data_IF_074233155508
#
_entry.id   IF_074233155508
#
_cell.length_a   1.000
_cell.length_b   1.000
_cell.length_c   1.000
_cell.angle_alpha   90.00
_cell.angle_beta   90.00
_cell.angle_gamma   90.00
#
_symmetry.space_group_name_H-M   'P 1'
#
loop_
_entity.id
_entity.type
_entity.pdbx_description
1 polymer ?
#
# COMPACT_ATOMS: atom_id res chain seq x y z
N UNK A 1 43.02 -28.49 -40.02
CA UNK A 1 43.41 -28.61 -41.12
C UNK A 1 42.96 -26.49 -41.46
N UNK A 2 43.69 -25.59 -41.69
CA UNK A 2 43.52 -24.72 -41.87
C UNK A 2 42.41 -24.37 -43.08
N UNK A 3 42.03 -23.32 -42.69
CA UNK A 3 41.13 -22.39 -43.64
C UNK A 3 41.32 -21.09 -42.85
N UNK A 4 41.48 -20.37 -43.63
CA UNK A 4 42.25 -18.64 -43.15
C UNK A 4 41.12 -17.72 -43.54
N UNK A 5 40.85 -16.20 -42.68
CA UNK A 5 40.42 -15.16 -43.41
C UNK A 5 38.91 -15.31 -42.56
N UNK A 6 38.71 -14.23 -41.46
CA UNK A 6 37.62 -13.49 -41.19
C UNK A 6 37.91 -13.18 -39.61
N UNK A 7 38.57 -12.36 -39.44
CA UNK A 7 38.77 -11.51 -38.42
C UNK A 7 37.63 -10.82 -38.14
N UNK A 8 37.07 -11.64 -37.22
CA UNK A 8 35.66 -10.82 -36.17
C UNK A 8 36.15 -11.49 -34.72
N UNK A 9 37.18 -10.92 -33.74
CA UNK A 9 37.06 -11.27 -32.62
C UNK A 9 35.55 -11.14 -32.00
N UNK A 10 35.02 -12.25 -31.98
CA UNK A 10 33.83 -12.40 -31.17
C UNK A 10 34.03 -12.39 -30.16
N UNK A 11 33.43 -11.38 -29.37
CA UNK A 11 33.41 -10.76 -28.15
C UNK A 11 32.65 -11.85 -27.26
N UNK A 12 33.26 -12.80 -26.71
CA UNK A 12 32.88 -13.68 -25.71
C UNK A 12 32.81 -13.07 -24.71
N UNK A 13 31.19 -12.99 -23.98
CA UNK A 13 30.44 -12.61 -23.20
C UNK A 13 30.30 -13.79 -22.45
N UNK A 14 30.65 -13.61 -20.77
CA UNK A 14 30.20 -14.60 -19.79
C UNK A 14 29.62 -13.95 -18.95
N UNK A 15 28.32 -14.41 -18.56
CA UNK A 15 27.51 -14.22 -17.04
C UNK A 15 27.80 -15.22 -16.26
N UNK A 16 28.19 -14.02 -15.00
CA UNK A 16 28.32 -15.14 -13.68
C UNK A 16 27.30 -14.83 -12.64
N UNK A 17 26.02 -15.33 -12.08
CA UNK A 17 25.42 -15.34 -11.53
C UNK A 17 25.71 -15.69 -10.18
N UNK A 18 25.73 -14.82 -9.40
CA UNK A 18 26.13 -15.17 -7.38
C UNK A 18 24.77 -15.07 -6.89
N UNK A 19 24.07 -16.08 -6.49
CA UNK A 19 23.46 -15.88 -5.13
C UNK A 19 24.31 -16.17 -3.38
N UNK A 20 23.98 -15.17 -2.66
CA UNK A 20 24.59 -14.78 -1.47
C UNK A 20 23.98 -15.42 -0.62
N UNK A 21 23.63 -16.74 0.00
CA UNK A 21 22.85 -17.44 0.90
C UNK A 21 23.26 -17.30 1.87
N UNK A 22 22.07 -16.70 2.91
CA UNK A 22 22.28 -16.62 4.21
C UNK A 22 23.12 -15.20 4.30
N UNK A 23 22.74 -14.43 5.78
CA UNK A 23 23.85 -13.41 6.00
C UNK A 23 24.97 -13.47 6.10
N UNK A 24 25.64 -14.17 5.57
CA UNK A 24 27.08 -14.22 5.36
C UNK A 24 27.58 -13.00 4.83
N UNK A 25 27.42 -11.83 4.44
CA UNK A 25 27.87 -10.59 4.21
C UNK A 25 28.00 -9.60 5.20
N UNK A 26 27.32 -9.59 6.28
CA UNK A 26 26.70 -8.84 7.33
C UNK A 26 28.08 -9.00 8.58
N UNK A 27 29.18 -9.42 8.17
CA UNK A 27 30.55 -9.40 9.39
C UNK A 27 31.63 -8.42 8.78
N UNK A 28 32.32 -8.44 9.35
CA UNK A 28 33.48 -7.33 8.91
C UNK A 28 34.20 -7.27 7.92
N UNK A 29 34.62 -8.79 7.92
CA UNK A 29 35.69 -9.14 6.66
C UNK A 29 35.31 -9.82 5.40
N UNK A 30 33.93 -9.94 5.21
CA UNK A 30 33.54 -10.38 3.80
C UNK A 30 32.99 -9.57 2.57
N UNK A 31 32.23 -8.88 2.74
CA UNK A 31 31.59 -8.22 1.11
C UNK A 31 33.07 -7.29 1.01
N UNK A 32 33.07 -6.63 1.44
CA UNK A 32 34.91 -5.71 0.94
C UNK A 32 35.33 -6.68 -0.03
N UNK A 33 36.42 -7.44 0.54
CA UNK A 33 37.38 -8.55 -0.33
C UNK A 33 35.92 -9.23 -1.54
N UNK A 34 35.06 -9.50 -1.27
CA UNK A 34 34.26 -10.09 -2.71
C UNK A 34 34.28 -9.19 -3.89
N UNK A 35 33.64 -7.76 -3.46
CA UNK A 35 33.18 -6.90 -4.28
C UNK A 35 34.38 -6.57 -4.81
N UNK A 36 35.63 -6.33 -3.77
CA UNK A 36 36.84 -5.95 -4.38
C UNK A 36 37.99 -6.72 -5.47
N UNK A 37 37.44 -8.05 -5.49
CA UNK A 37 37.96 -9.30 -5.93
C UNK A 37 37.06 -9.50 -7.70
N UNK A 38 35.62 -9.20 -7.60
CA UNK A 38 35.09 -9.15 -8.75
C UNK A 38 35.79 -7.89 -10.18
N UNK A 39 36.07 -6.51 -8.82
CA UNK A 39 36.58 -5.56 -9.60
C UNK A 39 37.46 -5.78 -10.19
N UNK A 40 38.54 -6.50 -9.48
CA UNK A 40 40.06 -6.84 -10.07
C UNK A 40 39.68 -7.93 -11.47
N UNK A 41 38.86 -8.91 -11.43
CA UNK A 41 38.85 -9.92 -12.71
C UNK A 41 37.81 -8.66 -13.55
N UNK A 42 37.07 -8.09 -13.28
CA UNK A 42 36.58 -7.18 -14.38
C UNK A 42 37.45 -6.19 -14.77
N UNK A 43 38.43 -5.66 -14.51
CA UNK A 43 39.43 -5.16 -14.76
C UNK A 43 40.37 -5.64 -15.60
N UNK A 44 40.64 -7.07 -15.25
CA UNK A 44 42.05 -7.97 -15.95
C UNK A 44 40.77 -8.23 -17.47
N UNK A 45 40.07 -8.02 -17.71
CA UNK A 45 39.13 -8.48 -18.95
C UNK A 45 39.04 -7.45 -19.77
N UNK A 46 38.82 -5.94 -19.53
CA UNK A 46 38.54 -5.10 -20.34
C UNK A 46 38.96 -4.71 -21.84
N UNK A 47 40.17 -5.10 -21.59
CA UNK A 47 41.12 -4.74 -23.02
C UNK A 47 41.22 -6.26 -24.31
N UNK A 48 39.97 -7.21 -23.71
CA UNK A 48 40.36 -8.35 -24.25
C UNK A 48 38.81 -8.61 -25.11
N UNK A 49 38.87 -9.67 -26.34
CA UNK A 49 37.77 -10.20 -26.56
C UNK A 49 36.48 -10.98 -26.12
N UNK A 50 36.83 -10.63 -24.34
CA UNK A 50 36.48 -11.54 -23.55
C UNK A 50 35.94 -10.33 -22.56
N UNK A 51 34.22 -10.47 -22.48
CA UNK A 51 33.81 -9.63 -21.03
C UNK A 51 33.37 -10.79 -20.09
N UNK A 52 33.77 -10.34 -19.14
CA UNK A 52 33.27 -11.25 -18.00
C UNK A 52 32.03 -9.91 -17.16
N UNK A 53 30.71 -10.14 -16.62
CA UNK A 53 29.89 -9.67 -16.15
C UNK A 53 29.70 -10.64 -15.05
N UNK A 54 29.31 -9.73 -13.49
CA UNK A 54 29.00 -10.72 -12.58
C UNK A 54 27.71 -9.73 -12.64
N UNK A 55 26.29 -10.52 -11.92
CA UNK A 55 25.29 -10.22 -11.37
C UNK A 55 25.06 -10.83 -10.10
N UNK A 56 24.84 -10.06 -8.85
CA UNK A 56 25.14 -10.60 -7.51
C UNK A 56 23.56 -10.58 -7.14
N UNK A 57 22.98 -11.25 -6.66
CA UNK A 57 21.88 -10.80 -5.50
C UNK A 57 22.28 -11.60 -4.26
N UNK A 58 21.58 -10.55 -3.06
CA UNK A 58 22.13 -10.74 -1.74
C UNK A 58 21.47 -9.57 -0.87
N UNK A 59 22.04 -9.81 0.34
CA UNK A 59 21.38 -8.92 1.50
C UNK A 59 23.07 -8.23 2.03
N UNK A 60 23.53 -6.97 1.93
CA UNK A 60 24.56 -6.26 2.24
C UNK A 60 24.71 -5.14 2.72
N UNK A 61 25.34 -4.29 3.79
CA UNK A 61 24.99 -3.30 4.29
C UNK A 61 26.01 -1.71 3.35
N UNK A 62 25.48 -1.23 2.04
CA UNK A 62 25.88 -0.01 1.22
C UNK A 62 27.40 0.43 2.09
N UNK A 63 26.68 0.55 3.21
CA UNK A 63 27.26 1.88 4.28
C UNK A 63 28.98 0.91 4.42
N UNK A 64 28.76 -0.14 4.63
CA UNK A 64 30.13 -0.73 5.48
C UNK A 64 31.03 -1.01 4.06
N UNK A 65 30.39 -1.43 3.00
CA UNK A 65 31.39 -1.56 1.44
C UNK A 65 31.89 -0.50 1.20
N UNK A 66 31.41 0.80 1.68
CA UNK A 66 31.67 2.28 1.27
C UNK A 66 33.05 2.43 2.21
N UNK A 67 32.46 2.09 3.55
CA UNK A 67 33.96 2.29 3.92
C UNK A 67 34.97 1.18 4.39
N UNK A 68 34.82 0.05 3.92
CA UNK A 68 35.82 -0.61 3.13
C UNK A 68 36.63 0.02 1.97
N UNK A 69 36.22 0.54 1.05
CA UNK A 69 36.86 0.94 -0.09
C UNK A 69 37.37 2.29 -0.21
N UNK A 70 36.98 3.17 1.13
CA UNK A 70 37.60 4.09 1.57
C UNK A 70 38.78 3.78 2.89
N UNK A 71 38.85 2.69 3.37
CA UNK A 71 39.69 2.54 3.87
C UNK A 71 41.06 1.53 3.54
N UNK A 72 40.73 1.00 2.05
CA UNK A 72 41.79 0.86 1.29
C UNK A 72 41.97 1.37 0.17
N UNK A 73 41.21 3.07 0.45
CA UNK A 73 41.73 3.94 -0.30
C UNK A 73 41.52 4.01 -2.30
N UNK A 74 40.34 3.34 -2.12
CA UNK A 74 39.44 3.07 -3.64
C UNK A 74 38.28 3.63 -3.60
N UNK A 75 38.03 4.65 -4.68
CA UNK A 75 36.65 5.09 -5.26
C UNK A 75 35.47 3.96 -4.68
N UNK A 76 34.18 4.03 -3.78
CA UNK A 76 33.53 3.41 -3.85
C UNK A 76 32.98 3.47 -5.45
N UNK A 77 32.73 1.97 -6.05
CA UNK A 77 32.38 1.78 -7.64
C UNK A 77 30.71 1.42 -7.74
N UNK A 78 30.07 1.75 -6.44
CA UNK A 78 28.30 0.74 -6.99
C UNK A 78 27.54 2.18 -6.32
N UNK A 79 26.84 2.35 -7.63
CA UNK A 79 25.83 3.46 -6.90
C UNK A 79 24.29 2.74 -7.21
N UNK A 80 23.24 3.20 -6.39
CA UNK A 80 22.20 2.31 -6.49
C UNK A 80 21.58 3.31 -7.71
N UNK A 81 20.67 2.77 -8.51
CA UNK A 81 20.54 2.48 -9.68
C UNK A 81 20.91 2.80 -10.90
N UNK A 82 22.16 2.63 -10.78
CA UNK A 82 23.22 2.57 -11.93
C UNK A 82 23.84 1.38 -11.80
N UNK A 83 24.13 0.57 -10.81
CA UNK A 83 25.34 -0.59 -10.62
C UNK A 83 24.88 -1.76 -9.58
N UNK A 84 23.48 -1.18 -9.02
CA UNK A 84 22.54 -2.39 -8.47
C UNK A 84 21.59 -1.94 -8.54
N UNK A 85 20.26 -2.50 -8.13
CA UNK A 85 19.20 -2.28 -7.98
C UNK A 85 18.68 -2.79 -6.64
N UNK A 86 18.08 -2.08 -5.68
CA UNK A 86 17.11 -2.69 -4.33
C UNK A 86 16.04 -3.39 -4.73
N UNK A 87 16.06 -4.24 -4.70
CA UNK A 87 14.47 -5.78 -4.82
C UNK A 87 14.04 -5.69 -3.65
N UNK A 88 12.49 -4.34 -4.13
CA UNK A 88 11.55 -4.00 -2.89
C UNK A 88 10.52 -5.16 -3.10
N UNK A 89 10.73 -6.64 -3.39
CA UNK A 89 10.04 -7.39 -3.81
C UNK A 89 9.08 -7.59 -5.14
N UNK A 90 8.11 -8.20 -4.99
CA UNK A 90 7.28 -8.44 -6.31
C UNK A 90 6.26 -7.06 -6.41
N UNK A 91 6.53 -6.47 -7.97
CA UNK A 91 5.82 -5.10 -7.89
C UNK A 91 3.82 -5.41 -8.09
N UNK A 92 3.02 -4.39 -7.76
CA UNK A 92 1.93 -4.86 -7.68
C UNK A 92 0.92 -5.31 -9.08
N UNK A 93 1.72 -4.98 -10.39
CA UNK A 93 1.17 -5.64 -11.29
C UNK A 93 1.62 -6.88 -11.47
N UNK A 94 2.80 -8.25 -11.00
CA UNK A 94 2.70 -9.53 -10.68
C UNK A 94 1.82 -10.09 -9.83
N UNK A 95 1.27 -9.31 -8.31
CA UNK A 95 0.77 -9.84 -7.31
C UNK A 95 -0.61 -9.56 -8.12
N UNK A 96 -1.20 -8.85 -8.86
CA UNK A 96 -2.19 -8.84 -9.32
C UNK A 96 -2.56 -10.01 -10.24
N UNK A 97 -1.52 -10.12 -11.32
CA UNK A 97 -1.29 -11.51 -12.06
C UNK A 97 -1.65 -12.54 -11.02
N UNK A 98 -0.39 -12.81 -10.43
CA UNK A 98 -0.64 -14.31 -9.38
C UNK A 98 -2.36 -14.46 -8.61
N UNK A 99 -2.77 -13.28 -8.50
CA UNK A 99 -3.94 -13.61 -7.67
C UNK A 99 -4.99 -13.65 -8.63
N UNK A 100 -5.10 -13.47 -9.84
CA UNK A 100 -5.85 -13.67 -11.26
C UNK A 100 -5.77 -15.55 -11.43
N UNK A 101 -4.19 -15.81 -11.29
CA UNK A 101 -4.06 -17.35 -11.79
C UNK A 101 -4.38 -17.87 -10.74
N UNK A 102 -4.57 -17.70 -9.19
CA UNK A 102 -4.67 -18.68 -8.20
C UNK A 102 -6.06 -18.20 -7.98
N UNK A 103 -6.71 -17.33 -8.09
CA UNK A 103 -8.38 -17.34 -7.63
C UNK A 103 -9.48 -17.33 -8.82
N UNK A 104 -8.61 -17.00 -10.09
CA UNK A 104 -9.83 -16.94 -11.21
C UNK A 104 -10.90 -15.42 -10.80
N UNK A 105 -11.72 -15.51 -11.06
CA UNK A 105 -12.74 -14.54 -10.87
C UNK A 105 -13.06 -14.26 -9.52
N UNK A 106 -12.63 -14.56 -7.95
CA UNK A 106 -12.42 -13.99 -7.44
C UNK A 106 -11.35 -13.11 -6.92
N UNK A 107 -10.48 -13.27 -7.69
CA UNK A 107 -8.89 -12.44 -7.54
C UNK A 107 -9.44 -11.20 -8.83
N UNK A 108 -10.29 -10.25 -7.81
CA UNK A 108 -10.11 -8.91 -8.26
C UNK A 108 -9.32 -7.85 -7.83
N UNK A 109 -8.77 -6.91 -8.64
CA UNK A 109 -7.99 -5.77 -8.39
C UNK A 109 -7.46 -5.57 -6.61
N UNK A 110 -9.04 -5.35 -6.05
CA UNK A 110 -9.01 -4.92 -4.92
C UNK A 110 -8.44 -5.93 -3.89
N UNK A 111 -8.65 -7.35 -4.33
CA UNK A 111 -8.09 -8.66 -3.41
C UNK A 111 -6.36 -8.25 -3.77
N UNK A 112 -5.85 -8.00 -4.73
CA UNK A 112 -4.72 -8.29 -4.95
C UNK A 112 -3.91 -7.18 -4.30
N UNK A 113 -4.43 -6.05 -4.34
CA UNK A 113 -3.65 -5.03 -3.99
C UNK A 113 -4.00 -4.60 -2.49
N UNK A 114 -4.69 -5.84 -1.40
CA UNK A 114 -4.78 -6.00 -0.42
C UNK A 114 -3.87 -6.59 0.20
N UNK A 115 -3.55 -7.79 -0.50
CA UNK A 115 -2.54 -9.01 -0.68
C UNK A 115 -1.36 -8.32 -0.50
N UNK A 116 -1.11 -7.49 -1.93
CA UNK A 116 0.23 -6.40 -1.91
C UNK A 116 0.12 -5.50 -0.73
N UNK A 117 -0.88 -4.98 -0.03
CA UNK A 117 -0.22 -4.02 0.97
C UNK A 117 0.27 -5.19 2.32
N UNK A 118 -0.86 -6.00 2.73
CA UNK A 118 -0.14 -6.66 3.90
C UNK A 118 0.89 -7.83 3.75
N UNK A 119 1.56 -7.54 2.25
CA UNK A 119 2.41 -8.70 2.10
C UNK A 119 3.93 -7.59 2.07
N UNK A 120 3.90 -6.47 1.54
CA UNK A 120 4.79 -5.91 1.13
C UNK A 120 5.46 -5.92 -0.23
N UNK A 121 4.61 -6.79 -1.11
CA UNK A 121 5.49 -7.77 -2.14
C UNK A 121 6.69 -8.77 -2.14
N UNK A 122 6.68 -8.96 -0.68
CA UNK A 122 7.52 -10.66 -0.06
C UNK A 122 6.51 -11.28 -0.91
N UNK A 123 7.46 -11.88 -2.54
CA UNK A 123 7.11 -12.91 -2.75
C UNK A 123 6.22 -14.80 -1.94
N UNK A 124 7.14 -14.95 -1.25
CA UNK A 124 6.58 -15.92 0.25
C UNK A 124 5.28 -15.76 0.79
N UNK A 125 5.39 -14.32 1.36
CA UNK A 125 4.24 -14.02 1.95
C UNK A 125 3.08 -13.94 0.42
N UNK A 126 3.58 -13.19 -0.15
CA UNK A 126 2.29 -13.26 -1.33
C UNK A 126 1.77 -14.51 -1.91
N UNK A 127 2.76 -15.27 -2.19
CA UNK A 127 2.24 -16.65 -2.45
C UNK A 127 1.64 -17.54 -0.98
N UNK A 128 2.21 -17.26 0.38
CA UNK A 128 1.08 -17.94 1.71
C UNK A 128 0.19 -17.36 1.60
N UNK A 129 -0.42 -16.05 1.83
CA UNK A 129 -1.43 -15.44 1.87
C UNK A 129 -2.40 -16.08 0.31
N UNK A 130 -1.89 -16.25 -0.48
CA UNK A 130 -2.93 -16.52 -2.26
C UNK A 130 -3.00 -18.32 -1.82
N UNK A 131 -2.05 -18.60 -0.79
CA UNK A 131 -2.83 -20.06 -0.47
C UNK A 131 -3.25 -19.72 0.23
N UNK A 132 -3.71 -18.82 1.55
CA UNK A 132 -4.46 -19.15 2.56
C UNK A 132 -5.48 -19.03 2.21
N UNK A 133 -6.31 -18.26 1.07
CA UNK A 133 -7.59 -17.82 0.47
C UNK A 133 -8.01 -19.47 -0.08
N UNK A 134 -9.13 -19.86 0.80
CA UNK A 134 -9.87 -21.09 0.87
C UNK A 134 -11.61 -20.64 0.98
N UNK A 135 -11.35 -19.91 1.65
CA UNK A 135 -12.82 -19.83 2.10
C UNK A 135 -13.35 -18.65 0.98
N UNK A 136 -14.48 -18.65 0.47
CA UNK A 136 -15.42 -17.41 -0.22
C UNK A 136 -17.04 -17.22 0.29
N UNK A 137 -17.33 -16.39 0.56
CA UNK A 137 -16.15 -14.94 0.21
C UNK A 137 -15.14 -14.79 0.84
N UNK A 138 -14.13 -14.04 0.49
CA UNK A 138 -12.92 -13.54 0.64
C UNK A 138 -13.14 -12.85 1.86
N UNK A 139 -12.20 -13.09 3.41
CA UNK A 139 -12.40 -12.52 4.35
C UNK A 139 -11.06 -11.79 5.00
N UNK A 140 -11.30 -10.79 5.40
CA UNK A 140 -9.89 -9.79 5.23
C UNK A 140 -9.28 -10.30 6.45
N UNK A 141 -10.35 -10.75 7.96
CA UNK A 141 -10.19 -10.86 8.81
C UNK A 141 -8.87 -12.51 8.67
N UNK A 142 -8.99 -13.34 7.89
CA UNK A 142 -8.83 -14.35 7.58
C UNK A 142 -7.49 -13.95 7.05
N UNK A 143 -7.26 -13.16 5.77
CA UNK A 143 -5.93 -12.99 5.30
C UNK A 143 -4.57 -12.11 6.81
N UNK A 144 -5.25 -11.31 7.15
CA UNK A 144 -5.10 -11.03 8.56
C UNK A 144 -4.03 -12.00 9.74
N UNK A 145 -4.89 -12.58 10.07
CA UNK A 145 -4.73 -13.80 10.34
C UNK A 145 -3.95 -14.56 10.24
N UNK A 146 -3.40 -14.84 9.05
CA UNK A 146 -2.89 -15.35 8.37
C UNK A 146 -1.48 -14.60 8.33
N UNK A 147 -1.44 -13.42 7.59
CA UNK A 147 -0.33 -12.33 7.65
C UNK A 147 0.51 -12.52 8.75
N UNK A 148 -0.43 -12.74 10.45
CA UNK A 148 0.29 -12.44 11.51
C UNK A 148 0.88 -13.76 11.87
N UNK A 149 0.27 -15.23 11.50
CA UNK A 149 1.19 -16.58 11.71
C UNK A 149 2.15 -16.41 10.92
N UNK A 150 2.60 -16.29 9.97
CA UNK A 150 3.73 -15.96 8.53
C UNK A 150 4.85 -15.14 9.88
N UNK A 151 4.53 -14.21 10.39
CA UNK A 151 5.63 -12.87 10.78
C UNK A 151 5.65 -13.13 12.07
N UNK A 152 5.10 -14.43 12.55
CA UNK A 152 5.24 -15.17 13.83
C UNK A 152 6.17 -16.26 14.10
N UNK A 153 6.27 -17.09 13.15
CA UNK A 153 6.75 -17.98 12.93
C UNK A 153 6.83 -18.93 11.68
N UNK A 154 7.24 -17.89 10.51
CA UNK A 154 6.86 -18.26 9.15
C UNK A 154 8.62 -18.50 8.85
N UNK A 155 8.85 -19.51 8.00
CA UNK A 155 10.29 -19.29 7.85
C UNK A 155 11.04 -18.25 6.71
N UNK A 156 10.23 -17.20 6.36
CA UNK A 156 10.51 -16.25 6.05
C UNK A 156 11.38 -14.67 7.25
N UNK A 157 9.94 -15.04 8.26
CA UNK A 157 10.70 -13.92 8.87
C UNK A 157 11.35 -14.50 9.85
N UNK A 158 12.04 -15.77 10.69
CA UNK A 158 12.81 -15.85 10.79
C UNK A 158 14.18 -15.59 9.85
N UNK A 159 14.48 -16.20 8.83
CA UNK A 159 15.78 -14.88 7.88
C UNK A 159 15.37 -13.86 7.54
N UNK A 160 14.46 -12.95 7.64
CA UNK A 160 14.30 -11.80 7.55
C UNK A 160 15.15 -10.94 9.11
N UNK A 161 14.37 -11.62 9.99
CA UNK A 161 14.62 -11.56 11.33
C UNK A 161 16.12 -11.68 11.76
N UNK A 162 16.83 -13.01 11.30
CA UNK A 162 18.15 -13.01 10.98
C UNK A 162 19.20 -11.67 11.06
N UNK A 163 18.91 -11.07 9.67
CA UNK A 163 19.44 -10.41 8.82
C UNK A 163 19.13 -8.73 10.16
N UNK A 164 18.07 -8.45 10.02
CA UNK A 164 17.71 -7.30 11.09
C UNK A 164 18.38 -7.20 12.33
N UNK A 165 18.67 -8.33 12.95
CA UNK A 165 18.99 -8.01 14.41
C UNK A 165 20.73 -7.36 14.43
N UNK A 166 21.13 -7.51 12.79
CA UNK A 166 22.72 -6.34 12.88
C UNK A 166 22.44 -5.22 12.98
N UNK A 167 20.95 -4.48 12.73
CA UNK A 167 20.74 -3.20 12.77
C UNK A 167 21.65 -1.99 13.60
N UNK A 168 22.23 -1.40 13.60
CA UNK A 168 22.97 -0.29 14.42
C UNK A 168 21.92 0.50 14.97
N UNK A 169 23.25 0.57 16.57
CA UNK A 169 21.87 0.62 17.37
C UNK A 169 21.15 2.29 17.79
N UNK A 170 21.69 2.57 16.97
CA UNK A 170 20.65 4.61 16.45
C UNK A 170 19.63 3.92 15.20
N UNK A 171 19.66 3.31 14.60
CA UNK A 171 18.67 2.83 13.86
C UNK A 171 17.78 2.15 14.41
N UNK A 172 18.57 1.10 15.76
CA UNK A 172 17.12 0.26 16.84
C UNK A 172 16.35 1.63 17.20
N UNK A 173 16.83 2.46 17.67
CA UNK A 173 16.28 3.58 18.67
C UNK A 173 15.30 4.27 17.10
N UNK A 174 15.53 4.10 15.85
CA UNK A 174 14.17 4.90 15.54
C UNK A 174 12.92 3.86 14.73
N UNK A 175 13.56 2.81 14.87
CA UNK A 175 12.62 1.64 14.69
C UNK A 175 11.68 1.40 16.07
N UNK A 176 12.49 1.41 16.96
CA UNK A 176 11.46 2.21 18.80
C UNK A 176 10.18 3.18 18.01
N UNK A 177 10.71 4.31 17.80
CA UNK A 177 9.81 5.30 17.49
C UNK A 177 8.88 4.99 16.54
N UNK A 178 9.65 4.27 15.29
CA UNK A 178 8.31 4.03 14.30
C UNK A 178 6.73 2.66 14.88
N UNK A 179 7.56 2.03 15.66
CA UNK A 179 6.54 0.80 16.88
C UNK A 179 5.73 1.73 17.53
N UNK A 180 6.26 2.50 18.19
CA UNK A 180 5.12 3.68 18.85
C UNK A 180 4.30 4.62 18.01
N UNK A 181 4.86 5.23 16.76
CA UNK A 181 4.08 6.15 16.17
C UNK A 181 3.82 5.77 15.34
N UNK A 182 4.02 4.71 14.19
CA UNK A 182 3.82 4.59 13.21
C UNK A 182 4.36 4.72 11.63
N UNK A 183 4.70 6.30 12.15
CA UNK A 183 5.44 7.26 10.98
C UNK A 183 5.94 8.26 11.95
N UNK A 184 7.23 8.89 11.17
CA UNK A 184 8.13 9.65 11.75
C UNK A 184 8.82 10.40 11.04
N UNK A 185 8.74 11.76 10.82
CA UNK A 185 8.97 12.87 10.13
C UNK A 185 10.27 12.73 9.90
N UNK A 186 10.95 12.95 8.52
CA UNK A 186 12.74 12.55 7.85
C UNK A 186 13.62 13.44 8.90
N UNK A 187 13.41 15.30 8.73
CA UNK A 187 13.69 16.25 9.36
C UNK A 187 14.33 15.93 10.55
N UNK A 188 13.86 15.02 11.51
CA UNK A 188 14.16 14.47 12.82
C UNK A 188 15.26 13.52 13.15
N UNK A 189 15.56 12.63 11.52
CA UNK A 189 16.97 11.80 11.25
C UNK A 189 17.33 12.02 10.35
N UNK A 190 19.11 11.27 10.32
CA UNK A 190 19.88 11.40 9.73
C UNK A 190 20.09 10.42 9.19
N UNK A 191 20.08 10.69 7.37
CA UNK A 191 20.44 9.37 6.25
C UNK A 191 21.37 7.83 6.93
N UNK A 192 22.44 8.45 7.73
CA UNK A 192 23.02 7.19 7.85
C UNK A 192 22.41 6.03 9.66
N UNK A 193 21.31 7.00 9.63
CA UNK A 193 20.46 6.36 10.69
C UNK A 193 18.93 5.47 9.99
N UNK A 194 18.31 6.17 9.09
CA UNK A 194 17.32 5.85 8.69
C UNK A 194 17.50 4.87 7.16
N UNK A 195 18.95 5.02 6.75
CA UNK A 195 19.18 4.24 5.88
C UNK A 195 18.98 2.53 6.00
N UNK A 196 19.48 1.77 7.10
CA UNK A 196 19.92 0.75 7.30
C UNK A 196 18.03 0.53 7.24
N UNK A 197 17.20 0.48 7.57
CA UNK A 197 15.84 -0.08 7.92
C UNK A 197 15.31 0.12 6.46
N UNK A 198 15.50 1.19 5.34
CA UNK A 198 15.47 1.08 4.18
C UNK A 198 15.83 0.04 3.40
N UNK A 199 17.30 -0.24 3.52
CA UNK A 199 17.93 -1.12 2.68
C UNK A 199 17.25 -2.23 2.94
N UNK A 200 17.14 -2.88 4.14
CA UNK A 200 16.61 -4.36 4.47
C UNK A 200 15.41 -4.40 4.37
N UNK A 201 14.44 -3.15 3.92
CA UNK A 201 12.99 -3.45 3.93
C UNK A 201 12.23 -3.45 4.86
N UNK A 202 12.64 -2.72 6.13
CA UNK A 202 11.74 -2.46 7.39
C UNK A 202 10.49 -1.70 7.11
N UNK A 203 10.84 -0.70 6.43
CA UNK A 203 10.48 0.63 6.62
C UNK A 203 10.66 1.03 4.90
N UNK A 204 9.81 2.23 4.72
CA UNK A 204 9.63 2.94 3.30
C UNK A 204 9.27 4.60 3.27
N UNK A 205 10.09 5.14 2.55
CA UNK A 205 9.69 6.26 2.38
C UNK A 205 8.45 6.95 1.88
N UNK A 206 8.01 8.02 2.23
CA UNK A 206 6.40 8.62 2.17
C UNK A 206 6.43 10.00 1.84
N UNK A 207 6.15 10.74 0.57
CA UNK A 207 6.86 12.15 0.52
C UNK A 207 4.86 12.67 0.79
N UNK A 208 4.89 13.70 1.16
CA UNK A 208 3.74 14.92 1.25
C UNK A 208 4.14 15.94 0.96
N UNK A 209 3.15 16.29 0.45
CA UNK A 209 3.36 18.14 0.21
C UNK A 209 5.08 18.49 0.59
N UNK A 210 5.93 17.80 -0.18
CA UNK A 210 7.53 18.10 0.07
C UNK A 210 8.32 17.34 1.23
N UNK A 211 7.39 16.91 2.20
CA UNK A 211 8.18 16.58 2.83
C UNK A 211 8.19 14.88 3.19
N UNK A 212 9.37 14.26 3.51
CA UNK A 212 9.64 12.87 3.67
C UNK A 212 9.02 12.14 4.76
N UNK A 213 8.33 11.32 4.87
CA UNK A 213 8.22 10.29 6.32
C UNK A 213 8.69 9.02 6.24
N UNK A 214 8.47 8.40 7.20
CA UNK A 214 9.66 6.73 7.21
C UNK A 214 8.05 6.26 7.78
N UNK A 215 7.48 4.88 7.34
CA UNK A 215 6.74 4.26 7.94
C UNK A 215 7.32 2.82 7.63
N UNK A 216 6.52 1.84 8.36
CA UNK A 216 6.74 0.15 7.78
C UNK A 216 6.83 0.00 6.31
N UNK A 217 7.22 -0.86 6.20
CA UNK A 217 6.82 -0.85 4.22
C UNK A 217 6.14 -1.61 4.70
N UNK A 218 5.44 -2.53 5.31
CA UNK A 218 4.40 -3.76 5.46
C UNK A 218 3.79 -3.81 6.51
N UNK A 219 2.42 -4.21 6.72
CA UNK A 219 1.78 -4.92 7.90
C UNK A 219 2.34 -5.62 8.75
N UNK A 220 3.25 -6.79 7.24
CA UNK A 220 4.13 -7.92 7.65
C UNK A 220 5.32 -7.47 8.47
N UNK A 221 6.08 -6.52 7.87
CA UNK A 221 7.19 -6.39 8.65
C UNK A 221 6.82 -5.81 9.67
N UNK A 222 6.00 -4.63 10.16
CA UNK A 222 5.46 -4.26 11.26
C UNK A 222 4.79 -5.71 12.11
N UNK A 223 4.48 -6.38 12.47
CA UNK A 223 4.31 -7.75 12.80
C UNK A 223 5.86 -8.26 12.88
N UNK A 224 6.06 -8.94 12.00
CA UNK A 224 7.68 -8.76 12.29
C UNK A 224 8.23 -8.72 13.06
N UNK A 225 8.56 -6.98 13.26
CA UNK A 225 9.48 -6.59 14.13
C UNK A 225 8.47 -6.77 15.72
N UNK A 226 7.17 -6.37 15.81
CA UNK A 226 6.93 -6.31 17.24
C UNK A 226 6.60 -7.85 17.63
N UNK A 227 6.00 -8.84 16.81
CA UNK A 227 6.65 -10.28 17.30
C UNK A 227 7.52 -10.69 18.25
N UNK A 228 9.07 -9.99 17.58
CA UNK A 228 10.28 -10.63 17.57
C UNK A 228 11.10 -9.22 18.77
N UNK A 229 10.34 -8.52 19.24
CA UNK A 229 10.84 -7.25 19.84
C UNK A 229 12.09 -7.40 20.76
N UNK A 230 12.45 -8.38 21.44
CA UNK A 230 13.17 -9.37 22.44
C UNK A 230 14.71 -9.36 21.57
N UNK A 231 14.53 -9.77 20.44
CA UNK A 231 15.54 -10.07 18.83
C UNK A 231 16.13 -8.57 19.22
N UNK A 232 15.32 -7.81 18.95
CA UNK A 232 15.60 -5.80 18.52
C UNK A 232 16.29 -5.52 19.64
N UNK A 233 16.60 -6.01 21.04
CA UNK A 233 16.68 -4.91 21.95
C UNK A 233 16.07 -3.57 22.18
N UNK A 234 14.44 -4.22 21.68
CA UNK A 234 13.29 -2.96 21.47
C UNK A 234 12.58 -3.65 22.87
N UNK A 235 12.66 -4.30 23.72
CA UNK A 235 11.99 -4.56 24.80
C UNK A 235 11.65 -3.33 25.59
N UNK A 236 10.60 -3.58 25.22
CA UNK A 236 9.72 -1.84 26.38
C UNK A 236 8.39 -2.47 26.82
N UNK A 237 8.24 -2.43 28.46
CA UNK A 237 7.11 -2.81 28.75
C UNK A 237 5.70 -2.13 28.12
N UNK A 238 5.78 -0.99 27.27
CA UNK A 238 4.87 0.01 26.68
C UNK A 238 4.85 -0.82 25.81
N UNK A 239 5.39 -1.39 25.02
CA UNK A 239 5.48 -1.99 23.49
C UNK A 239 4.83 -3.72 23.82
N UNK A 240 5.73 -4.25 24.70
CA UNK A 240 5.15 -5.67 24.99
C UNK A 240 3.43 -5.69 25.23
N UNK A 241 3.12 -4.34 26.35
CA UNK A 241 1.68 -4.73 26.46
C UNK A 241 0.69 -4.50 25.59
N UNK A 242 1.16 -4.32 24.01
CA UNK A 242 0.08 -4.36 22.97
C UNK A 242 -0.15 -5.66 22.64
N UNK A 243 -1.18 -5.90 22.92
CA UNK A 243 -1.76 -7.20 22.18
C UNK A 243 -2.13 -7.05 20.52
N UNK A 244 -1.00 -8.03 20.25
CA UNK A 244 -1.25 -8.43 18.52
C UNK A 244 -2.45 -8.42 17.65
N UNK A 245 -3.32 -8.95 18.50
CA UNK A 245 -4.79 -9.59 18.32
C UNK A 245 -5.12 -8.30 18.02
N UNK A 246 -4.92 -6.94 18.64
CA UNK A 246 -6.12 -5.82 18.67
C UNK A 246 -5.32 -4.94 17.93
N UNK A 247 -3.96 -5.31 17.26
CA UNK A 247 -3.34 -4.37 15.64
C UNK A 247 -4.32 -4.26 14.99
N UNK A 248 -4.55 -2.70 14.38
CA UNK A 248 -5.28 -2.92 13.17
C UNK A 248 -4.14 -2.84 12.19
N UNK A 249 -3.92 -3.31 10.61
CA UNK A 249 -3.50 -3.43 9.98
C UNK A 249 -3.56 -1.49 9.34
N UNK A 250 -2.70 -1.05 8.84
CA UNK A 250 -2.40 -0.09 8.34
C UNK A 250 -2.63 -0.26 6.58
N UNK A 251 -3.85 -0.29 6.13
CA UNK A 251 -4.28 -0.30 4.84
C UNK A 251 -4.87 0.55 4.09
N UNK A 252 -4.43 1.03 3.39
CA UNK A 252 -4.82 2.65 2.73
C UNK A 252 -5.63 1.90 1.49
N UNK A 253 -5.61 0.88 0.41
CA UNK A 253 -6.40 0.67 -0.82
C UNK A 253 -8.00 0.85 -0.39
N UNK A 254 -8.25 -0.05 0.82
CA UNK A 254 -9.59 -0.38 1.67
C UNK A 254 -10.36 0.86 1.63
N UNK A 255 -9.95 1.86 2.97
CA UNK A 255 -10.48 3.01 2.88
C UNK A 255 -10.27 3.76 2.09
N UNK A 256 -9.49 3.99 1.08
CA UNK A 256 -9.26 4.86 -0.46
C UNK A 256 -10.87 4.25 -1.08
N UNK A 257 -10.99 3.31 -1.40
CA UNK A 257 -11.70 2.83 -2.71
C UNK A 257 -13.39 2.78 -2.04
N UNK A 258 -13.57 2.68 -0.03
CA UNK A 258 -14.53 2.58 0.63
C UNK A 258 -15.35 3.74 0.25
N UNK A 259 -14.15 5.18 0.70
CA UNK A 259 -14.55 6.52 0.03
C UNK A 259 -14.74 6.81 -0.68
N UNK A 260 -14.28 7.10 -2.41
CA UNK A 260 -14.91 6.56 -3.10
C UNK A 260 -16.34 6.10 -3.83
N UNK A 261 -16.42 5.04 -3.49
CA UNK A 261 -17.52 4.01 -3.25
C UNK A 261 -18.50 5.33 -2.87
N UNK A 262 -18.63 5.81 -1.88
CA UNK A 262 -19.43 6.55 -1.03
C UNK A 262 -19.87 7.68 -1.77
N UNK A 263 -18.81 8.73 -1.93
CA UNK A 263 -18.48 9.99 -2.57
C UNK A 263 -19.32 9.83 -4.60
N UNK A 264 -18.88 8.61 -4.93
CA UNK A 264 -19.74 8.58 -6.37
C UNK A 264 -20.96 8.15 -6.14
N UNK A 265 -21.68 7.49 -5.28
CA UNK A 265 -22.98 7.36 -4.97
C UNK A 265 -23.33 8.65 -4.30
N UNK A 266 -23.45 8.98 -3.65
CA UNK A 266 -23.83 10.47 -3.22
C UNK A 266 -23.73 11.71 -4.08
N UNK A 267 -22.70 11.68 -4.70
CA UNK A 267 -22.79 12.72 -6.13
C UNK A 267 -23.78 12.32 -7.26
N UNK A 268 -23.78 11.04 -7.73
CA UNK A 268 -24.90 10.86 -8.41
C UNK A 268 -26.49 10.91 -7.84
N UNK A 269 -26.76 10.55 -7.23
CA UNK A 269 -28.23 11.35 -5.77
C UNK A 269 -28.25 12.57 -6.26
N UNK A 270 -27.37 13.31 -5.85
CA UNK A 270 -27.59 14.59 -5.81
C UNK A 270 -27.23 15.49 -7.54
N UNK A 271 -26.67 14.90 -7.76
CA UNK A 271 -26.85 15.07 -9.45
C UNK A 271 -28.43 15.04 -10.22
N UNK A 272 -28.85 13.77 -10.10
CA UNK A 272 -30.38 13.03 -10.18
C UNK A 272 -31.19 14.03 -9.74
N UNK A 273 -31.05 14.70 -7.98
CA UNK A 273 -32.44 15.60 -7.87
C UNK A 273 -31.80 16.92 -8.37
N UNK A 274 -30.62 17.05 -8.55
CA UNK A 274 -30.39 18.43 -9.26
C UNK A 274 -31.26 18.79 -10.74
N UNK A 275 -30.98 17.86 -11.47
CA UNK A 275 -31.61 17.59 -12.72
C UNK A 275 -33.08 17.45 -12.72
N UNK A 276 -34.02 16.77 -12.02
CA UNK A 276 -35.38 16.35 -11.33
C UNK A 276 -35.92 18.24 -10.87
N UNK A 277 -35.06 18.47 -10.34
CA UNK A 277 -35.72 19.79 -10.13
C UNK A 277 -35.56 21.22 -11.43
N UNK A 278 -35.08 21.20 -11.81
CA UNK A 278 -34.42 21.73 -13.08
C UNK A 278 -35.70 21.66 -13.80
N UNK A 279 -35.86 20.33 -14.58
CA UNK A 279 -36.70 19.78 -15.31
C UNK A 279 -38.15 20.38 -14.63
N UNK A 280 -38.44 20.91 -13.62
CA UNK A 280 -39.59 21.41 -13.22
C UNK A 280 -40.82 19.94 -12.13
N UNK A 281 -39.51 18.84 -11.85
CA UNK A 281 -40.50 18.36 -10.54
C UNK A 281 -40.06 19.19 -9.21
N UNK A 282 -41.54 19.74 -8.73
CA UNK A 282 -41.24 20.34 -7.51
C UNK A 282 -40.90 19.49 -6.14
N UNK A 283 -39.73 19.65 -6.20
CA UNK A 283 -38.95 19.64 -4.86
C UNK A 283 -38.68 20.79 -3.99
N UNK A 284 -39.13 20.79 -2.92
CA UNK A 284 -39.29 21.79 -1.95
C UNK A 284 -37.85 21.77 -0.96
N UNK A 285 -36.85 21.83 -1.53
CA UNK A 285 -35.89 22.08 -0.77
C UNK A 285 -35.69 22.71 0.52
N UNK A 286 -36.55 24.07 0.80
CA UNK A 286 -36.23 25.02 1.74
C UNK A 286 -37.00 24.64 2.71
N UNK A 287 -37.86 23.56 3.30
CA UNK A 287 -38.35 22.97 4.64
C UNK A 287 -37.53 21.74 4.88
N UNK A 288 -36.30 21.60 4.40
CA UNK A 288 -35.70 20.22 4.75
C UNK A 288 -34.83 20.60 6.20
N UNK A 289 -35.07 19.69 6.90
CA UNK A 289 -34.18 19.57 8.64
C UNK A 289 -32.32 20.24 8.25
N UNK A 290 -32.06 19.62 7.63
CA UNK A 290 -30.98 19.67 6.63
C UNK A 290 -30.47 21.01 6.48
N UNK A 291 -31.03 21.78 5.69
CA UNK A 291 -31.38 22.79 5.06
C UNK A 291 -30.13 23.92 5.94
N UNK A 292 -30.55 24.26 6.96
CA UNK A 292 -29.84 25.65 8.10
C UNK A 292 -28.66 24.66 7.82
N UNK A 293 -27.99 23.48 8.36
CA UNK A 293 -26.82 22.77 8.53
C UNK A 293 -25.70 22.88 6.94
N UNK A 294 -26.69 22.33 5.83
CA UNK A 294 -25.63 22.95 4.77
C UNK A 294 -25.62 24.20 4.25
N UNK A 295 -26.72 25.04 4.92
CA UNK A 295 -26.29 26.78 4.19
C UNK A 295 -25.04 27.24 5.51
N UNK A 296 -24.92 27.11 6.74
CA UNK A 296 -24.06 27.08 7.96
C UNK A 296 -22.75 26.62 7.22
N UNK A 297 -22.49 25.26 6.48
CA UNK A 297 -21.00 24.38 6.12
C UNK A 297 -20.79 25.28 5.08
N UNK A 298 -21.94 25.65 4.12
CA UNK A 298 -21.26 26.63 2.61
C UNK A 298 -20.63 27.63 3.25
N UNK A 299 -21.23 28.70 4.51
CA UNK A 299 -21.02 29.96 4.71
C UNK A 299 -19.40 29.26 5.35
N UNK A 300 -19.12 28.59 6.30
CA UNK A 300 -17.58 28.26 6.77
C UNK A 300 -16.79 27.96 5.42
N UNK A 301 -17.38 27.42 4.27
CA UNK A 301 -16.43 26.61 3.69
C UNK A 301 -15.67 28.54 2.76
N UNK A 302 -16.81 29.42 2.32
CA UNK A 302 -16.72 30.57 2.33
C UNK A 302 -15.38 31.35 3.40
N UNK A 303 -15.95 31.51 3.92
CA UNK A 303 -14.56 31.72 5.49
C UNK A 303 -13.37 31.25 4.96
N UNK A 304 -13.34 30.13 4.62
CA UNK A 304 -11.93 29.77 4.82
C UNK A 304 -11.18 29.40 3.43
N UNK A 305 -12.13 30.05 2.27
CA UNK A 305 -11.51 30.39 0.94
C UNK A 305 -11.79 29.61 -0.11
N UNK A 306 -12.58 28.57 0.12
CA UNK A 306 -12.89 27.35 -0.69
C UNK A 306 -13.98 28.04 -1.45
N UNK A 307 -13.94 27.18 -3.10
CA UNK A 307 -14.61 27.77 -4.05
C UNK A 307 -16.13 27.34 -4.24
N UNK A 308 -16.99 27.65 -3.51
CA UNK A 308 -18.62 27.60 -3.14
C UNK A 308 -19.43 28.22 -4.42
N UNK A 309 -19.14 28.40 -5.37
CA UNK A 309 -19.45 29.14 -6.81
C UNK A 309 -20.03 27.89 -7.85
N UNK A 310 -19.15 27.07 -7.41
CA UNK A 310 -19.52 25.83 -8.20
C UNK A 310 -19.84 24.68 -7.51
N UNK A 311 -20.54 25.07 -6.55
CA UNK A 311 -21.04 23.87 -5.18
C UNK A 311 -22.70 24.54 -5.07
N UNK A 312 -23.90 23.95 -5.77
CA UNK A 312 -24.98 24.18 -5.64
C UNK A 312 -25.30 23.63 -3.70
N UNK A 313 -26.52 24.19 -2.89
CA UNK A 313 -26.64 23.51 -1.89
C UNK A 313 -26.77 22.46 -1.41
N UNK A 314 -27.43 21.44 -2.26
CA UNK A 314 -27.79 20.21 -2.28
C UNK A 314 -26.41 19.38 -1.69
N UNK A 315 -25.11 20.32 -2.32
CA UNK A 315 -23.81 19.02 -2.05
C UNK A 315 -23.53 18.95 -0.68
N UNK A 316 -23.89 19.83 0.25
CA UNK A 316 -23.78 19.97 1.25
C UNK A 316 -24.70 19.34 2.09
N UNK A 317 -26.09 18.34 1.64
CA UNK A 317 -26.73 17.92 2.40
C UNK A 317 -25.91 16.39 2.74
N UNK A 318 -26.06 15.70 3.63
CA UNK A 318 -25.25 14.65 4.29
C UNK A 318 -26.49 13.81 3.67
N UNK A 319 -25.79 11.88 3.63
CA UNK A 319 -26.76 11.02 2.88
C UNK A 319 -28.32 10.75 3.99
N UNK A 320 -28.07 11.08 5.15
CA UNK A 320 -29.80 10.91 5.41
C UNK A 320 -30.81 12.19 5.10
N UNK A 321 -30.23 13.29 4.77
CA UNK A 321 -31.09 14.30 4.47
C UNK A 321 -31.11 14.44 2.57
N UNK A 322 -30.08 13.53 1.82
CA UNK A 322 -30.79 13.36 0.57
C UNK A 322 -31.69 11.90 0.47
N UNK A 323 -31.43 11.25 1.74
CA UNK A 323 -32.78 9.89 1.56
C UNK A 323 -33.49 10.60 1.51
N UNK A 324 -34.14 11.66 2.76
CA UNK A 324 -35.41 12.56 3.26
C UNK A 324 -36.04 13.35 2.19
N UNK A 325 -35.16 14.02 1.36
CA UNK A 325 -35.50 14.59 -0.14
C UNK A 325 -36.00 13.94 -1.14
N UNK A 326 -35.40 12.44 -0.92
CA UNK A 326 -35.82 11.76 -2.27
C UNK A 326 -37.39 10.91 -1.61
N UNK A 327 -37.35 10.96 -0.31
CA UNK A 327 -38.56 10.21 0.01
C UNK A 327 -39.92 10.89 0.02
N UNK A 328 -40.15 12.38 0.27
CA UNK A 328 -40.88 13.40 -0.31
C UNK A 328 -41.02 13.96 -1.48
N UNK A 329 -40.27 13.69 -2.50
CA UNK A 329 -40.46 13.15 -4.44
C UNK A 329 -41.31 11.77 -4.59
N UNK A 330 -40.77 11.17 -3.74
CA UNK A 330 -41.81 9.92 -4.04
C UNK A 330 -42.91 9.90 -3.57
N UNK A 331 -43.33 10.20 -2.74
CA UNK A 331 -44.53 10.47 -2.10
C UNK A 331 -45.47 11.53 -2.93
N UNK A 332 -45.05 12.12 -3.54
CA UNK A 332 -45.53 13.68 -4.20
C UNK A 332 -45.78 12.87 -6.01
N UNK A 333 -44.96 12.00 -6.34
CA UNK A 333 -45.00 11.89 -7.96
C UNK A 333 -45.13 10.07 -7.53
N UNK A 334 -45.24 9.58 -6.39
CA UNK A 334 -45.53 8.00 -6.58
C UNK A 334 -45.19 7.40 -7.59
N UNK A 335 -43.62 7.26 -7.37
CA UNK A 335 -43.15 6.59 -8.63
C UNK A 335 -42.16 5.64 -7.40
N UNK A 336 -42.16 4.45 -8.04
CA UNK A 336 -41.34 3.00 -7.71
C UNK A 336 -40.24 3.25 -7.74
N UNK A 337 -39.08 4.02 -8.81
CA UNK A 337 -38.07 4.46 -8.90
C UNK A 337 -37.33 4.98 -7.58
N UNK A 338 -38.00 6.42 -7.06
CA UNK A 338 -37.84 6.68 -6.15
C UNK A 338 -37.47 6.44 -4.50
N UNK A 339 -38.52 5.11 -4.12
CA UNK A 339 -38.84 4.31 -3.09
C UNK A 339 -37.42 3.67 -3.41
N UNK A 340 -36.90 3.36 -4.80
CA UNK A 340 -36.02 2.25 -4.44
C UNK A 340 -34.46 3.12 -4.29
N UNK A 341 -34.57 4.22 -4.67
CA UNK A 341 -33.06 5.07 -4.61
C UNK A 341 -33.26 5.26 -2.97
N UNK A 342 -34.38 5.65 -2.43
CA UNK A 342 -34.66 6.00 -1.08
C UNK A 342 -34.04 4.63 0.07
N UNK A 343 -34.62 3.85 -0.18
CA UNK A 343 -33.98 2.51 0.40
C UNK A 343 -32.64 1.69 0.56
N UNK A 344 -32.30 2.40 -1.15
CA UNK A 344 -30.64 2.29 -0.95
C UNK A 344 -30.10 3.50 -0.46
N UNK A 345 -30.14 4.85 -0.65
CA UNK A 345 -29.38 5.41 0.61
C UNK A 345 -29.67 5.29 2.09
N UNK A 346 -31.05 5.03 2.88
CA UNK A 346 -30.98 4.52 4.13
C UNK A 346 -29.97 3.70 4.48
N UNK A 347 -29.98 2.53 3.64
CA UNK A 347 -29.09 1.24 3.75
C UNK A 347 -27.82 1.72 3.57
N UNK A 348 -27.35 2.82 3.18
CA UNK A 348 -25.89 3.24 2.68
C UNK A 348 -25.44 3.97 3.81
N UNK A 349 -26.26 4.88 4.78
CA UNK A 349 -26.07 6.17 5.67
C UNK A 349 -25.10 4.97 6.58
N UNK A 350 -25.42 3.36 7.09
CA UNK A 350 -24.41 2.44 8.16
C UNK A 350 -23.47 2.25 7.31
N UNK A 351 -23.48 2.00 6.25
CA UNK A 351 -21.94 1.29 5.33
C UNK A 351 -21.00 2.73 5.54
N UNK A 352 -21.30 3.72 5.48
CA UNK A 352 -20.93 4.97 5.55
C UNK A 352 -20.12 5.16 6.35
N UNK A 353 -21.51 5.03 7.82
CA UNK A 353 -20.58 5.75 8.81
C UNK A 353 -19.38 4.79 9.41
N UNK A 354 -19.42 3.29 9.11
CA UNK A 354 -18.57 2.52 9.37
C UNK A 354 -17.31 3.38 8.02
N UNK A 355 -17.37 3.57 7.02
CA UNK A 355 -15.97 3.88 6.08
C UNK A 355 -15.32 4.68 6.66
N UNK A 356 -16.22 6.19 7.38
CA UNK A 356 -16.17 7.53 7.24
C UNK A 356 -15.45 7.39 8.79
N UNK A 357 -15.48 6.47 10.11
CA UNK A 357 -15.46 6.11 11.10
C UNK A 357 -14.32 4.88 11.51
N UNK A 358 -14.43 4.23 10.65
CA UNK A 358 -13.67 2.89 10.62
C UNK A 358 -12.68 3.12 10.11
N UNK A 359 -10.67 2.75 11.01
CA UNK A 359 -9.62 2.73 10.51
C UNK A 359 -9.36 1.70 9.30
N UNK A 360 -10.34 0.66 8.92
CA UNK A 360 -10.07 -0.27 8.14
C UNK A 360 -11.78 -1.11 7.90
N UNK A 361 -11.86 -1.14 6.88
CA UNK A 361 -13.31 -1.86 5.77
C UNK A 361 -12.97 -3.24 5.65
N UNK A 362 -13.89 -4.04 5.78
CA UNK A 362 -13.97 -5.22 4.99
C UNK A 362 -14.40 -5.74 3.79
N UNK A 363 -14.02 -6.61 2.84
CA UNK A 363 -14.55 -6.87 1.41
C UNK A 363 -16.31 -6.77 1.47
N UNK A 364 -16.87 -6.89 2.55
CA UNK A 364 -18.61 -7.65 2.61
C UNK A 364 -18.83 -5.66 2.46
N UNK A 365 -18.04 -5.32 3.37
CA UNK A 365 -18.58 -3.67 2.81
C UNK A 365 -18.80 -2.77 1.97
N UNK A 366 -17.51 -3.55 1.33
CA UNK A 366 -16.85 -3.02 -0.15
C UNK A 366 -18.48 -3.41 -0.89
N UNK A 367 -18.44 -4.61 -0.94
CA UNK A 367 -19.65 -5.12 -1.80
C UNK A 367 -20.94 -5.21 -1.77
N UNK A 368 -21.13 -4.69 -0.45
CA UNK A 368 -22.16 -3.94 -0.20
C UNK A 368 -22.25 -2.61 -1.20
N UNK A 369 -21.53 -1.90 -0.68
CA UNK A 369 -21.54 -0.14 -2.03
C UNK A 369 -21.56 -0.52 -2.59
N UNK A 370 -20.74 -1.42 -3.37
CA UNK A 370 -21.34 -1.56 -4.91
C UNK A 370 -22.12 -2.51 -5.23
N UNK A 371 -22.92 -3.05 -4.64
CA UNK A 371 -23.97 -3.22 -4.86
C UNK A 371 -25.34 -1.95 -4.58
N UNK A 372 -24.90 -1.37 -3.44
CA UNK A 372 -25.92 -0.25 -3.54
C UNK A 372 -25.86 0.91 -4.46
N UNK A 373 -24.64 0.69 -5.13
CA UNK A 373 -24.81 1.50 -6.21
C UNK A 373 -25.43 1.13 -7.56
N UNK A 374 -25.11 0.15 -7.54
CA UNK A 374 -25.70 -0.82 -8.77
C UNK A 374 -27.27 -0.69 -8.67
N UNK A 375 -28.09 -0.97 -7.75
CA UNK A 375 -29.48 -0.35 -7.16
C UNK A 375 -29.81 1.12 -7.32
N UNK A 376 -28.98 2.14 -6.80
CA UNK A 376 -29.57 3.14 -7.66
C UNK A 376 -29.36 3.82 -9.15
N UNK A 377 -27.94 3.20 -9.54
CA UNK A 377 -27.64 3.25 -11.18
C UNK A 377 -29.48 2.88 -11.77
N UNK A 378 -29.21 1.44 -11.62
CA UNK A 378 -30.85 0.77 -12.61
C UNK A 378 -32.03 1.34 -11.99
N UNK A 379 -32.05 1.62 -10.79
CA UNK A 379 -33.08 2.97 -10.68
C UNK A 379 -33.37 4.48 -11.64
N UNK A 380 -31.90 5.12 -11.30
CA UNK A 380 -32.04 5.98 -11.95
C UNK A 380 -32.29 5.58 -13.96
N UNK A 381 -32.06 4.98 -13.96
CA UNK A 381 -32.15 4.72 -15.62
C UNK A 381 -32.89 4.21 -15.90
N UNK A 382 -33.73 3.63 -14.96
CA UNK A 382 -35.17 3.28 -15.56
C UNK A 382 -36.37 4.73 -15.44
N UNK A 383 -36.00 5.50 -14.15
CA UNK A 383 -36.69 6.88 -14.53
C UNK A 383 -36.54 7.54 -16.04
N UNK A 384 -35.40 7.30 -16.81
CA UNK A 384 -35.48 7.92 -17.94
C UNK A 384 -35.86 7.08 -19.52
N UNK A 385 -36.90 6.20 -19.16
CA UNK A 385 -37.86 5.47 -19.67
C UNK A 385 -39.18 5.38 -19.50
N UNK A 386 -39.22 5.82 -18.56
CA UNK A 386 -40.85 6.23 -18.37
C UNK A 386 -41.04 7.60 -18.41
#
# INVERSE_FOLDING_TARGET
LLNSVGDRQQNQTFLVLVELIGGLLLGNEGPGDLFSDIRHFEGVWRDRSVQVVYAIAGSWWHQEIEAYFDRIHVSFPYSPGRNYVRWTGVDRATVATMTRESLGAAGTPIVSDVIYELGGGHWEVTRSLLGAVHERPIQLQSLWNHTRRIAQDGPLARELLSGWHRLPPRSRKLLHRLLTTRCVAEHHTNERIKEPLLAVGIAQEVTINETRYLRFFSPFTELCVRAHLAEFDLADPALERVNLDEIVPDLDILGSYGYQLVRDIENLVRSYVMLQVQIGQHVETRHFPGYREAKEYRRGEVRHGLPVEFNPLISYFSVRDLAEIVRQTALNHNADTWRAIERSLNDLVTVRNAVMHNRVIGFDALDRLQTLRGQIYTAISESYRA
#
